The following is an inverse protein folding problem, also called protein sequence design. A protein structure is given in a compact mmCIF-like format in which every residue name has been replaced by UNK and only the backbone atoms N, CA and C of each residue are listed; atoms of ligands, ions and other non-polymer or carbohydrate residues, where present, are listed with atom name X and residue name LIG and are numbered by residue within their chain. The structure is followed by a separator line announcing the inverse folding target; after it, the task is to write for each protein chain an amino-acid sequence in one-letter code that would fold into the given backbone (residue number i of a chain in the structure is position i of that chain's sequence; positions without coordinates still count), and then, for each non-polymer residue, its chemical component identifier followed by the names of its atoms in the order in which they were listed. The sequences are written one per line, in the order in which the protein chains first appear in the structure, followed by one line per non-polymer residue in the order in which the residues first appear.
data_IF_591392411372
#
_entry.id   IF_591392411372
#
_cell.length_a   1.000
_cell.length_b   1.000
_cell.length_c   1.000
_cell.angle_alpha   90.00
_cell.angle_beta   90.00
_cell.angle_gamma   90.00
#
_symmetry.space_group_name_H-M   'P 1'
#
loop_
_entity.id
_entity.type
_entity.pdbx_description
1 polymer ?
#
# COMPACT_ATOMS: atom_id res chain seq x y z
N UNK A 1 -18.79 -1.98 -1.80
CA UNK A 1 -19.33 -2.66 -0.48
C UNK A 1 -18.68 -3.90 -0.46
N UNK A 2 -18.21 -4.50 0.61
CA UNK A 2 -18.25 -6.10 0.91
C UNK A 2 -19.32 -6.67 0.89
N UNK A 3 -19.48 -7.76 0.07
CA UNK A 3 -20.73 -8.57 0.14
C UNK A 3 -20.52 -9.62 1.24
N UNK A 4 -21.54 -10.37 1.64
CA UNK A 4 -21.39 -11.37 2.30
C UNK A 4 -20.53 -12.85 1.54
N UNK A 5 -20.82 -12.95 0.31
CA UNK A 5 -20.06 -13.90 -0.47
C UNK A 5 -18.38 -13.22 -0.70
N UNK A 6 -18.23 -12.50 -0.26
CA UNK A 6 -16.76 -11.32 -1.06
C UNK A 6 -16.29 -11.75 0.85
N UNK A 7 -16.73 -11.36 1.47
CA UNK A 7 -16.11 -11.95 3.11
C UNK A 7 -15.81 -13.40 3.28
N UNK A 8 -16.44 -14.27 2.20
CA UNK A 8 -16.80 -15.88 2.98
C UNK A 8 -15.68 -16.21 1.81
N UNK A 9 -15.35 -16.27 0.83
CA UNK A 9 -14.13 -15.90 -0.06
C UNK A 9 -13.18 -15.75 0.33
N UNK A 10 -12.48 -14.45 0.61
CA UNK A 10 -11.56 -13.95 1.04
C UNK A 10 -11.00 -14.80 2.69
N UNK A 11 -12.05 -14.62 3.56
CA UNK A 11 -11.70 -15.88 4.84
C UNK A 11 -11.11 -17.19 4.12
N UNK A 12 -11.69 -17.92 3.08
CA UNK A 12 -11.66 -19.70 2.91
C UNK A 12 -10.04 -19.21 2.20
N UNK A 13 -9.66 -18.05 1.22
CA UNK A 13 -8.72 -17.78 0.73
C UNK A 13 -7.11 -18.02 1.77
N UNK A 14 -7.49 -17.42 2.32
CA UNK A 14 -6.66 -16.80 3.57
C UNK A 14 -6.75 -17.85 4.48
N UNK A 15 -7.63 -18.74 4.76
CA UNK A 15 -7.33 -20.15 5.97
C UNK A 15 -6.50 -21.03 4.42
N UNK A 16 -6.32 -21.34 3.64
CA UNK A 16 -5.98 -22.21 2.17
C UNK A 16 -4.46 -22.02 2.79
N UNK A 17 -3.86 -20.75 1.98
CA UNK A 17 -2.52 -19.95 2.38
C UNK A 17 -1.92 -19.94 4.28
N UNK A 18 -2.62 -19.76 5.17
CA UNK A 18 -2.18 -20.08 6.84
C UNK A 18 -2.21 -21.83 6.83
N UNK A 19 -2.54 -22.63 5.80
CA UNK A 19 -1.91 -24.27 6.82
C UNK A 19 -0.21 -24.68 6.13
N UNK A 20 0.45 -23.73 5.25
CA UNK A 20 1.71 -23.23 4.79
C UNK A 20 2.22 -22.07 5.19
N UNK A 21 2.06 -21.81 6.72
CA UNK A 21 2.53 -20.43 7.23
C UNK A 21 2.21 -19.41 6.67
N UNK A 22 1.80 -19.01 5.13
CA UNK A 22 1.63 -17.82 4.57
C UNK A 22 0.22 -17.43 5.01
N UNK A 23 1.00 -15.66 5.27
CA UNK A 23 -0.14 -14.48 5.36
C UNK A 23 -0.27 -14.06 4.24
N UNK A 24 -1.53 -13.28 4.34
CA UNK A 24 -1.98 -12.74 3.04
C UNK A 24 -2.13 -11.34 3.19
N UNK A 25 -1.71 -10.38 2.19
CA UNK A 25 -1.49 -9.09 2.31
C UNK A 25 -2.59 -8.75 1.29
N UNK A 26 -3.72 -7.60 1.80
CA UNK A 26 -4.40 -6.87 0.88
C UNK A 26 -3.59 -6.08 0.04
N UNK A 27 -3.52 -5.91 -0.76
CA UNK A 27 -2.99 -4.34 -1.58
C UNK A 27 -3.68 -2.94 -1.01
N UNK A 28 -3.73 -1.99 -0.33
CA UNK A 28 -4.40 -1.21 -1.00
C UNK A 28 -4.59 -0.49 -2.43
N UNK A 29 -6.07 -0.09 -2.71
CA UNK A 29 -6.54 -0.41 -4.03
C UNK A 29 -7.75 0.70 -4.23
N UNK A 30 -8.72 0.61 -4.37
CA UNK A 30 -9.97 1.73 -4.77
C UNK A 30 -10.75 1.82 -3.42
N UNK A 31 -10.38 1.45 -2.33
CA UNK A 31 -11.23 1.26 -1.07
C UNK A 31 -10.42 2.03 -0.66
N UNK A 32 -10.95 3.45 0.61
CA UNK A 32 -10.80 4.00 1.54
C UNK A 32 -9.90 3.21 2.63
N UNK A 33 -8.84 3.74 3.35
CA UNK A 33 -8.27 2.88 4.43
C UNK A 33 -9.52 2.86 5.57
N UNK A 34 -10.13 3.64 5.75
CA UNK A 34 -11.46 3.25 6.70
C UNK A 34 -12.19 1.83 6.48
N UNK A 35 -12.47 1.83 5.07
CA UNK A 35 -13.55 0.55 4.81
C UNK A 35 -12.25 -0.48 4.58
N UNK A 36 -11.15 -0.63 4.06
CA UNK A 36 -10.50 -1.83 4.63
C UNK A 36 -10.16 -2.03 5.68
N UNK A 37 -9.68 -1.00 6.90
CA UNK A 37 -9.52 -1.44 8.08
C UNK A 37 -10.65 -1.85 8.88
N UNK A 38 -12.23 -1.35 8.63
CA UNK A 38 -13.26 -1.98 8.99
C UNK A 38 -13.46 -3.86 8.42
N UNK A 39 -13.46 -3.91 7.10
CA UNK A 39 -13.05 -5.22 6.36
C UNK A 39 -12.07 -6.11 7.15
N UNK A 40 -11.02 -5.87 7.76
CA UNK A 40 -9.63 -6.39 8.89
C UNK A 40 -10.22 -6.71 9.60
N UNK A 41 -11.07 -6.18 10.39
CA UNK A 41 -11.60 -6.06 11.61
C UNK A 41 -13.09 -7.23 11.81
N UNK A 42 -13.37 -7.16 10.51
CA UNK A 42 -14.85 -8.01 10.36
C UNK A 42 -13.95 -9.07 10.17
N UNK A 43 -13.00 -9.62 9.18
CA UNK A 43 -11.99 -10.77 9.09
C UNK A 43 -11.47 -11.55 10.60
N UNK A 44 -11.06 -10.52 11.38
CA UNK A 44 -10.32 -10.91 12.94
C UNK A 44 -9.64 -12.01 13.21
N UNK A 45 -8.53 -12.03 11.78
CA UNK A 45 -7.58 -12.69 11.17
C UNK A 45 -6.36 -12.58 11.63
N UNK A 46 -5.15 -12.66 12.20
CA UNK A 46 -3.89 -12.81 12.67
C UNK A 46 -3.18 -12.54 11.14
N UNK A 47 -3.07 -14.13 10.45
CA UNK A 47 -2.98 -14.16 8.81
C UNK A 47 -3.10 -13.37 7.78
N UNK A 48 -3.91 -12.62 7.86
CA UNK A 48 -4.56 -11.28 7.26
C UNK A 48 -3.90 -10.05 7.48
N UNK A 49 -3.25 -9.40 6.60
CA UNK A 49 -2.90 -8.18 6.75
C UNK A 49 -2.80 -7.45 5.39
N UNK A 50 -1.88 -6.20 5.12
CA UNK A 50 -2.12 -5.03 4.44
C UNK A 50 -0.75 -5.16 3.70
N UNK A 51 -0.52 -5.18 2.18
CA UNK A 51 0.30 -4.68 1.31
C UNK A 51 0.08 -2.94 1.33
N UNK A 52 0.65 -2.25 1.62
CA UNK A 52 0.39 -0.97 1.61
C UNK A 52 1.29 -0.35 0.30
N UNK A 53 0.33 0.38 -0.36
CA UNK A 53 0.95 1.32 -1.33
C UNK A 53 0.09 2.44 -1.16
N UNK A 54 1.15 3.54 -0.82
CA UNK A 54 0.54 5.18 -1.21
C UNK A 54 0.45 5.35 -2.27
N UNK A 55 0.82 5.10 -3.34
CA UNK A 55 0.78 5.78 -4.69
C UNK A 55 -0.80 5.29 -5.31
N UNK A 56 -1.02 4.27 -4.73
CA UNK A 56 -2.75 3.68 -5.49
C UNK A 56 -3.92 4.95 -4.39
N UNK A 57 -3.16 5.40 -3.33
CA UNK A 57 -4.82 6.09 -2.74
C UNK A 57 -4.84 7.20 -3.35
N UNK A 58 -2.98 8.24 -4.02
CA UNK A 58 -3.40 8.84 -5.14
C UNK A 58 -4.13 8.56 -6.09
N UNK A 59 -3.26 7.57 -6.84
CA UNK A 59 -4.35 6.99 -8.37
C UNK A 59 -6.04 7.09 -8.19
N UNK A 60 -6.06 6.62 -7.14
CA UNK A 60 -7.61 6.86 -7.25
C UNK A 60 -8.20 7.69 -6.99
N UNK A 61 -7.34 8.39 -5.72
CA UNK A 61 -8.26 9.21 -5.22
C UNK A 61 -8.76 8.75 -3.74
N UNK A 62 -8.52 8.15 -2.80
CA UNK A 62 -9.14 7.13 -2.06
C UNK A 62 -8.45 8.06 -0.70
N UNK A 63 -7.95 8.72 -0.28
CA UNK A 63 -7.59 9.32 0.59
C UNK A 63 -5.89 9.83 0.29
N UNK A 64 -5.55 10.40 1.74
CA UNK A 64 -4.18 10.95 2.02
C UNK A 64 -3.66 9.89 2.73
N UNK A 65 -2.31 9.42 1.71
CA UNK A 65 -1.24 8.50 1.86
C UNK A 65 -0.86 8.19 3.72
N UNK A 66 0.07 9.02 4.05
CA UNK A 66 -0.16 9.31 5.70
C UNK A 66 -1.13 8.83 6.69
N UNK A 67 -2.28 9.44 6.66
CA UNK A 67 -3.47 9.21 6.74
C UNK A 67 -3.91 7.46 6.79
N UNK A 68 -4.30 7.18 5.78
CA UNK A 68 -3.86 6.08 5.55
C UNK A 68 -3.51 5.15 6.05
N UNK A 69 -2.14 5.58 5.85
CA UNK A 69 -0.46 4.61 6.45
C UNK A 69 -1.31 4.51 8.26
N UNK A 70 -1.42 5.25 9.06
CA UNK A 70 -1.70 5.75 10.11
C UNK A 70 -2.62 4.46 11.32
N UNK A 71 -3.85 4.44 10.04
CA UNK A 71 -5.51 3.80 10.48
C UNK A 71 -4.80 2.42 9.87
N UNK A 72 -4.18 2.10 9.09
CA UNK A 72 -4.01 0.83 8.50
C UNK A 72 -2.46 0.32 9.33
N UNK A 73 -2.08 1.22 10.01
CA UNK A 73 -0.90 0.24 10.68
C UNK A 73 -0.69 -0.54 11.31
N UNK A 74 -1.81 -0.63 12.07
CA UNK A 74 -1.79 -2.53 12.81
C UNK A 74 -1.98 -3.91 12.20
N UNK A 75 -2.33 -3.57 10.52
CA UNK A 75 -2.11 -4.64 9.44
C UNK A 75 -1.15 -4.72 9.03
N UNK A 76 -0.06 -3.76 8.44
CA UNK A 76 0.65 -3.68 7.44
C UNK A 76 1.49 -4.52 7.67
N UNK A 77 2.11 -5.49 6.39
CA UNK A 77 2.96 -6.60 6.26
C UNK A 77 4.22 -6.18 5.78
N UNK A 78 3.67 -5.42 4.76
CA UNK A 78 4.84 -5.38 3.38
C UNK A 78 4.22 -3.62 3.13
N UNK A 79 5.35 -3.25 2.07
CA UNK A 79 4.80 -1.72 1.83
C UNK A 79 5.23 -2.16 0.30
N UNK A 80 4.76 -1.34 -0.85
CA UNK A 80 4.86 -0.84 -2.05
C UNK A 80 5.52 0.30 -2.25
N UNK A 81 6.54 0.64 -2.57
CA UNK A 81 7.28 2.11 -2.58
C UNK A 81 6.92 2.64 -4.09
N UNK A 82 5.89 3.00 -4.20
CA UNK A 82 5.58 3.23 -5.64
C UNK A 82 4.94 4.99 -5.65
N UNK A 83 5.55 5.66 -6.53
CA UNK A 83 4.90 7.12 -6.89
C UNK A 83 4.01 7.26 -7.66
N UNK A 84 2.78 8.83 -7.40
CA UNK A 84 2.06 8.97 -8.40
C UNK A 84 2.12 10.53 -8.04
N UNK A 85 1.09 11.02 -9.23
CA UNK A 85 0.78 12.43 -9.11
C UNK A 85 -1.00 12.33 -9.19
N UNK A 86 -1.72 13.31 -8.32
CA UNK A 86 -2.96 13.50 -8.26
C UNK A 86 -3.64 13.59 -9.72
N UNK A 87 -4.40 13.10 -10.52
CA UNK A 87 -5.17 14.03 -11.36
C UNK A 87 -5.72 14.77 -11.13
N UNK A 88 -6.06 16.40 -12.07
CA UNK A 88 -7.07 17.05 -11.86
C UNK A 88 -8.57 16.79 -12.92
N UNK A 89 -8.92 15.47 -13.63
CA UNK A 89 -9.81 15.49 -14.05
C UNK A 89 -10.57 14.03 -12.98
N UNK A 90 -11.71 15.13 -13.47
CA UNK A 90 -13.00 14.31 -12.08
C UNK A 90 -13.31 12.92 -12.79
N UNK A 91 -12.88 12.03 -12.11
CA UNK A 91 -13.26 10.32 -12.27
C UNK A 91 -12.11 9.90 -13.23
N UNK A 92 -10.83 10.57 -13.23
CA UNK A 92 -9.84 10.02 -14.15
C UNK A 92 -9.05 9.21 -12.68
N UNK A 93 -8.08 8.39 -12.66
CA UNK A 93 -6.86 8.18 -12.67
C UNK A 93 -5.91 9.06 -12.60
N UNK A 94 -4.94 9.12 -11.53
CA UNK A 94 -3.85 9.52 -11.69
C UNK A 94 -2.75 8.74 -12.21
N UNK A 95 -1.51 9.87 -12.66
CA UNK A 95 -0.10 9.07 -13.33
C UNK A 95 0.42 8.64 -11.95
N UNK A 96 0.99 7.73 -12.34
CA UNK A 96 2.35 6.72 -12.08
C UNK A 96 3.65 7.56 -12.34
N UNK A 97 4.29 7.75 -11.21
CA UNK A 97 5.80 8.08 -11.93
C UNK A 97 6.65 7.89 -10.96
N UNK A 98 8.36 7.18 -11.25
CA UNK A 98 9.14 7.38 -10.67
C UNK A 98 9.41 7.76 -8.98
N UNK A 99 9.80 6.83 -8.40
CA UNK A 99 9.77 7.18 -6.82
C UNK A 99 10.78 8.63 -6.78
N UNK A 100 10.13 9.33 -6.01
CA UNK A 100 10.83 10.91 -5.65
C UNK A 100 9.88 11.89 -7.29
N UNK A 101 9.45 11.92 -7.46
CA UNK A 101 8.43 12.46 -8.97
C UNK A 101 7.49 13.07 -8.57
N UNK A 102 6.39 11.89 -7.60
CA UNK A 102 5.45 11.71 -7.14
C UNK A 102 5.01 13.09 -5.96
N UNK A 103 4.10 12.59 -5.23
CA UNK A 103 3.14 13.33 -4.34
C UNK A 103 3.46 13.05 -2.79
N UNK A 104 4.10 11.61 -3.14
CA UNK A 104 4.61 10.83 -1.58
C UNK A 104 5.18 11.36 -0.89
N UNK A 105 5.25 12.16 0.17
CA UNK A 105 6.25 12.48 1.54
C UNK A 105 7.13 11.42 1.94
N UNK A 106 7.92 11.05 1.00
CA UNK A 106 8.81 10.21 1.71
C UNK A 106 9.31 9.84 3.01
N UNK A 107 9.76 11.08 3.23
CA UNK A 107 10.29 11.20 4.50
C UNK A 107 9.73 11.45 5.45
N UNK A 108 8.16 11.78 5.48
CA UNK A 108 7.28 11.62 6.52
C UNK A 108 6.92 9.97 6.58
N UNK A 109 6.70 9.26 5.33
CA UNK A 109 6.46 8.32 4.76
C UNK A 109 7.15 7.30 5.97
N UNK A 110 8.49 7.32 5.89
CA UNK A 110 9.43 6.53 6.25
C UNK A 110 9.56 6.95 7.43
N UNK A 111 9.41 7.81 8.46
CA UNK A 111 9.49 7.99 9.58
C UNK A 111 8.24 7.70 10.13
N UNK A 112 6.85 7.73 9.33
CA UNK A 112 5.35 6.93 10.08
C UNK A 112 5.99 5.88 10.06
N UNK A 113 5.97 4.90 9.49
CA UNK A 113 6.63 3.38 9.52
C UNK A 113 7.40 3.23 10.76
N UNK A 114 8.36 3.92 10.73
CA UNK A 114 9.70 3.71 11.87
C UNK A 114 9.19 3.83 13.33
N UNK A 115 8.13 5.01 13.10
CA UNK A 115 6.91 5.31 14.50
C UNK A 115 6.09 4.42 14.99
N UNK A 116 5.54 3.78 13.78
CA UNK A 116 5.01 2.66 13.87
C UNK A 116 5.07 1.13 14.38
N UNK A 117 6.62 1.17 14.34
CA UNK A 117 7.49 -0.22 14.66
C UNK A 117 7.77 -0.78 13.50
N UNK A 118 6.66 -0.90 11.94
CA UNK A 118 7.07 -1.46 11.14
C UNK A 118 8.78 -2.40 11.03
N UNK A 119 8.49 -3.72 10.72
CA UNK A 119 9.65 -4.43 10.59
C UNK A 119 9.27 -5.59 9.18
N UNK A 120 8.34 -4.96 8.48
CA UNK A 120 8.35 -6.26 7.30
C UNK A 120 9.20 -5.60 5.95
N UNK A 121 8.67 -5.95 4.92
CA UNK A 121 9.26 -5.62 3.66
C UNK A 121 9.03 -3.82 2.88
N UNK A 122 9.80 -3.61 2.25
CA UNK A 122 10.21 -2.64 1.38
C UNK A 122 10.25 -2.76 -0.15
N UNK A 123 8.96 -2.55 -0.71
CA UNK A 123 9.04 -3.18 -2.16
C UNK A 123 9.00 -2.16 -3.13
N UNK A 124 10.36 -1.46 -4.21
CA UNK A 124 10.17 -0.73 -5.23
C UNK A 124 9.55 -1.33 -5.92
N UNK A 125 8.24 -0.48 -6.65
CA UNK A 125 7.22 -0.95 -7.86
C UNK A 125 7.52 -0.19 -8.79
N UNK A 126 7.30 -0.58 -9.67
CA UNK A 126 7.28 0.94 -11.29
C UNK A 126 6.81 -0.30 -12.08
N UNK A 127 5.33 -0.32 -12.18
CA UNK A 127 4.13 -0.70 -13.57
C UNK A 127 4.22 0.12 -15.03
N UNK A 128 4.20 1.31 -14.81
CA UNK A 128 4.09 2.14 -15.72
C UNK A 128 5.56 2.69 -16.57
N UNK A 129 5.22 3.31 -17.80
CA UNK A 129 6.54 3.76 -17.92
C UNK A 129 7.74 2.68 -19.03
N UNK A 130 8.24 3.02 -19.73
CA UNK A 130 9.19 2.14 -20.77
C UNK A 130 10.80 2.05 -20.22
N UNK A 131 11.13 2.61 -18.52
CA UNK A 131 12.52 2.49 -18.23
C UNK A 131 12.44 2.35 -16.76
N UNK A 132 11.41 1.43 -16.54
CA UNK A 132 11.32 0.36 -15.18
C UNK A 132 12.53 0.58 -14.61
N UNK A 133 13.32 -0.77 -15.14
CA UNK A 133 14.92 -0.77 -13.89
C UNK A 133 15.55 0.73 -13.78
N UNK A 134 15.25 1.30 -14.63
CA UNK A 134 16.45 2.39 -14.31
C UNK A 134 15.86 2.95 -13.30
N UNK A 135 13.85 3.90 -13.20
CA UNK A 135 13.28 4.03 -12.17
C UNK A 135 13.29 3.37 -10.92
N UNK A 136 13.32 2.00 -11.13
CA UNK A 136 13.92 1.45 -9.91
C UNK A 136 14.96 1.99 -8.85
N UNK A 137 16.10 1.20 -10.00
CA UNK A 137 17.69 1.79 -9.38
C UNK A 137 17.48 3.31 -8.71
N UNK A 138 17.22 4.30 -9.50
CA UNK A 138 16.90 5.78 -9.06
C UNK A 138 15.55 5.80 -7.53
N UNK A 139 15.14 5.56 -8.13
CA UNK A 139 13.61 5.48 -6.60
C UNK A 139 14.30 4.84 -5.48
N UNK A 140 15.54 3.40 -5.55
CA UNK A 140 15.72 2.95 -4.47
C UNK A 140 17.17 4.12 -3.85
N UNK A 141 18.00 4.86 -4.65
CA UNK A 141 18.80 5.89 -4.63
C UNK A 141 18.61 6.68 -3.59
N UNK A 142 17.79 7.09 -4.11
CA UNK A 142 16.67 8.18 -3.37
C UNK A 142 16.25 8.01 -1.86
N UNK A 143 15.39 7.07 -2.09
CA UNK A 143 14.67 6.71 -0.90
C UNK A 143 16.05 6.04 0.54
N UNK A 144 17.00 5.58 -0.03
CA UNK A 144 17.95 5.17 0.76
C UNK A 144 18.99 6.58 1.26
N UNK A 145 18.69 7.55 0.57
CA UNK A 145 19.25 9.16 0.92
C UNK A 145 18.52 9.67 2.13
N UNK A 146 17.27 9.13 2.32
CA UNK A 146 16.13 10.06 2.90
C UNK A 146 16.70 9.02 4.57
N UNK A 147 17.36 7.98 4.61
CA UNK A 147 17.71 7.32 6.29
C UNK A 147 18.63 7.16 6.69
N UNK A 148 19.46 8.03 6.21
CA UNK A 148 20.60 7.68 6.69
C UNK A 148 20.99 9.39 7.98
#
# INVERSE_FOLDING_TARGET
TATIESFHHHYRIAGVFARDGIALGFETGQETAETLAAFLRMLGRKDVGVNFDPANMILYDKGEPLAALRTLGPWIRQCHLKDARRTRVPGAWGEEVAVGAGEVDWTAFLGTLDGLGFKGDLCIEREAGTQRAADIRAGRLHLESLVR
#
